data_IF_114290785190
#
_entry.id   IF_114290785190
#
_cell.length_a   1.000
_cell.length_b   1.000
_cell.length_c   1.000
_cell.angle_alpha   90.00
_cell.angle_beta   90.00
_cell.angle_gamma   90.00
#
_symmetry.space_group_name_H-M   'P 1'
#
loop_
_entity.id
_entity.type
_entity.pdbx_description
1 polymer ?
#
# COMPACT_ATOMS: atom_id res chain seq x y z
N UNK A 1 10.49 21.43 -2.72
CA UNK A 1 11.53 20.22 -2.80
C UNK A 1 10.41 18.46 -2.53
N UNK A 2 10.75 17.75 -3.69
CA UNK A 2 10.07 16.33 -3.08
C UNK A 2 11.06 15.45 -2.13
N UNK A 3 10.64 15.28 -0.99
CA UNK A 3 11.14 14.30 -0.33
C UNK A 3 12.18 13.28 -0.43
N UNK A 4 13.01 12.59 0.46
CA UNK A 4 13.41 11.32 -0.08
C UNK A 4 12.83 10.14 -0.20
N UNK A 5 12.86 9.41 -1.29
CA UNK A 5 12.22 8.20 -1.09
C UNK A 5 13.27 7.17 -0.21
N UNK A 6 12.71 6.63 1.41
CA UNK A 6 13.31 6.42 1.61
C UNK A 6 12.70 4.35 1.83
N UNK A 7 13.64 3.72 1.50
CA UNK A 7 13.13 2.05 1.04
C UNK A 7 12.56 1.74 1.97
N UNK A 8 11.05 1.76 2.10
CA UNK A 8 10.65 0.93 3.54
C UNK A 8 11.39 -0.35 3.41
N UNK A 9 11.66 -0.71 5.13
CA UNK A 9 11.62 -2.00 5.28
C UNK A 9 11.16 -3.34 4.98
N UNK A 10 12.23 -4.22 5.38
CA UNK A 10 11.74 -5.64 4.64
C UNK A 10 10.38 -5.94 4.86
N UNK A 11 9.77 -5.54 3.77
CA UNK A 11 8.28 -6.18 3.14
C UNK A 11 8.25 -7.88 3.58
N UNK A 12 7.89 -8.62 4.29
CA UNK A 12 7.71 -9.84 4.09
C UNK A 12 6.58 -10.29 3.30
N UNK A 13 7.01 -11.16 1.96
CA UNK A 13 6.32 -11.49 0.89
C UNK A 13 5.24 -12.61 1.09
N UNK A 14 3.62 -12.04 1.30
CA UNK A 14 2.98 -13.19 2.11
C UNK A 14 2.22 -13.72 0.31
N UNK A 15 2.16 -14.39 0.11
CA UNK A 15 1.16 -15.36 -0.80
C UNK A 15 -0.71 -15.51 -0.09
N UNK A 16 -0.98 -14.89 -1.03
CA UNK A 16 -2.73 -14.72 -0.87
C UNK A 16 -3.33 -15.42 -2.19
N UNK A 17 -3.84 -16.43 -2.23
CA UNK A 17 -5.28 -17.22 -3.16
C UNK A 17 -6.53 -16.38 -2.82
N UNK A 18 -6.75 -15.20 -3.67
CA UNK A 18 -8.26 -14.87 -3.53
C UNK A 18 -9.12 -15.55 -4.74
N UNK A 19 -10.31 -15.38 -4.37
CA UNK A 19 -11.07 -16.39 -5.42
C UNK A 19 -11.57 -15.13 -6.36
N UNK A 20 -11.94 -15.09 -7.83
CA UNK A 20 -12.07 -14.37 -9.01
C UNK A 20 -13.70 -13.55 -8.29
N UNK A 21 -13.60 -12.17 -8.10
CA UNK A 21 -14.72 -11.45 -7.43
C UNK A 21 -14.94 -11.12 -6.68
N UNK A 22 -13.85 -11.14 -5.53
CA UNK A 22 -13.14 -10.80 -4.53
C UNK A 22 -12.40 -9.89 -4.02
N UNK A 23 -12.75 -8.69 -3.35
CA UNK A 23 -12.03 -7.53 -3.42
C UNK A 23 -10.98 -8.12 -3.07
N UNK A 24 -10.08 -7.33 -2.97
CA UNK A 24 -8.57 -7.74 -2.58
C UNK A 24 -7.79 -6.68 -2.03
N UNK A 25 -7.89 -6.25 -0.04
CA UNK A 25 -6.85 -5.47 0.53
C UNK A 25 -5.86 -5.79 1.13
N UNK A 26 -4.74 -4.99 0.31
CA UNK A 26 -3.52 -4.99 0.54
C UNK A 26 -3.33 -3.50 1.81
N UNK A 27 -2.50 -3.62 2.45
CA UNK A 27 -2.37 -3.00 4.11
C UNK A 27 -1.07 -2.26 3.88
N UNK A 28 -0.37 -0.89 3.98
CA UNK A 28 0.91 -0.78 4.10
C UNK A 28 0.65 -0.16 5.72
N UNK A 29 1.95 -0.61 6.36
CA UNK A 29 2.05 0.25 7.71
C UNK A 29 3.10 1.42 7.05
N UNK A 30 3.01 2.44 7.45
CA UNK A 30 3.98 3.56 7.10
C UNK A 30 4.55 4.03 8.52
N UNK A 31 5.97 3.90 8.48
CA UNK A 31 6.94 4.10 9.97
C UNK A 31 6.79 5.08 9.98
N UNK A 32 6.40 6.54 9.22
CA UNK A 32 6.43 8.17 9.67
C UNK A 32 5.04 7.96 9.08
N UNK A 33 4.26 9.34 9.61
CA UNK A 33 2.84 10.18 9.06
C UNK A 33 3.50 10.60 7.92
N UNK A 34 4.27 11.36 7.54
CA UNK A 34 4.92 12.04 6.25
C UNK A 34 5.48 11.01 5.58
N UNK A 35 5.75 9.67 5.22
CA UNK A 35 5.91 8.51 4.49
C UNK A 35 4.50 8.33 3.46
N UNK A 36 4.69 8.04 2.01
CA UNK A 36 3.64 7.65 1.16
C UNK A 36 4.05 6.07 0.84
N UNK A 37 3.28 5.50 0.77
CA UNK A 37 2.61 4.19 0.08
C UNK A 37 2.33 4.83 -1.06
N UNK A 38 3.42 3.75 -2.18
CA UNK A 38 3.26 3.66 -3.58
C UNK A 38 2.81 1.67 -3.82
N UNK A 39 2.16 1.71 -4.30
CA UNK A 39 1.26 0.19 -5.17
C UNK A 39 1.59 0.18 -6.32
N UNK A 40 2.91 -0.96 -6.66
CA UNK A 40 3.00 -1.11 -7.78
C UNK A 40 2.24 -2.74 -8.02
N UNK A 41 1.75 -2.90 -9.33
CA UNK A 41 1.73 -4.40 -10.03
C UNK A 41 2.56 -4.45 -11.41
N UNK A 42 2.97 -5.60 -11.22
CA UNK A 42 4.07 -5.69 -12.45
C UNK A 42 4.79 -4.52 -13.01
N UNK A 43 5.24 -3.69 -12.04
CA UNK A 43 6.34 -2.71 -11.98
C UNK A 43 5.60 -1.12 -12.42
N UNK A 44 4.18 -1.37 -13.14
CA UNK A 44 3.22 -0.24 -13.48
C UNK A 44 2.68 0.30 -11.89
N UNK A 45 2.41 1.40 -11.42
CA UNK A 45 2.05 1.92 -10.63
C UNK A 45 0.23 2.06 -10.81
N UNK A 46 0.00 1.06 -9.29
CA UNK A 46 -1.87 1.12 -9.52
C UNK A 46 -1.96 2.71 -8.79
N UNK A 47 -2.91 3.34 -9.43
CA UNK A 47 -3.98 4.60 -9.07
C UNK A 47 -4.18 3.82 -7.89
N UNK A 48 -4.20 4.45 -6.25
CA UNK A 48 -4.88 4.29 -5.20
C UNK A 48 -6.28 4.75 -4.96
N UNK A 49 -6.96 4.13 -6.03
CA UNK A 49 -8.39 4.33 -6.69
C UNK A 49 -9.18 4.71 -5.36
N UNK A 50 -9.40 3.48 -4.10
CA UNK A 50 -9.82 3.71 -2.81
C UNK A 50 -8.94 3.41 -1.68
N UNK A 51 -7.62 5.15 -1.48
CA UNK A 51 -6.29 4.84 0.10
C UNK A 51 -7.58 5.48 1.17
N UNK A 52 -8.41 4.11 1.19
CA UNK A 52 -9.08 4.31 3.24
C UNK A 52 -8.12 5.11 3.96
N UNK A 53 -7.95 6.19 4.17
CA UNK A 53 -7.13 6.65 5.67
C UNK A 53 -7.91 6.27 6.91
N UNK A 54 -7.78 4.96 7.10
CA UNK A 54 -8.37 4.21 8.89
C UNK A 54 -7.74 5.59 9.63
N UNK A 55 -8.69 5.12 10.28
CA UNK A 55 -8.35 6.40 11.88
C UNK A 55 -6.51 6.11 12.11
N UNK A 56 -5.98 5.33 12.13
CA UNK A 56 -4.42 5.34 11.91
C UNK A 56 -3.69 6.24 10.61
N UNK A 57 -3.69 6.94 11.17
CA UNK A 57 -2.97 8.00 10.09
C UNK A 57 -1.54 7.59 9.63
N UNK A 58 -1.20 6.44 9.95
CA UNK A 58 0.12 5.57 9.65
C UNK A 58 -0.39 4.21 8.45
N UNK A 59 -1.71 3.74 8.48
CA UNK A 59 -2.13 2.87 7.39
C UNK A 59 -2.61 3.14 6.28
N UNK A 60 -2.08 2.61 5.72
CA UNK A 60 -2.75 2.93 3.98
C UNK A 60 -3.28 1.52 3.76
N UNK A 61 -4.45 1.18 2.58
CA UNK A 61 -5.39 0.62 2.12
C UNK A 61 -5.23 0.34 0.55
N UNK A 62 -4.83 -0.58 0.03
CA UNK A 62 -5.37 -0.13 -1.38
C UNK A 62 -6.50 -1.59 -1.65
N UNK A 63 -7.33 -1.46 -2.13
CA UNK A 63 -8.75 -2.44 -2.54
C UNK A 63 -8.10 -2.44 -4.40
N UNK A 64 -8.11 -3.80 -4.78
CA UNK A 64 -8.49 -4.22 -6.01
C UNK A 64 -9.33 -5.03 -6.46
#
# INVERSE_FOLDING_TARGET
PPSPRLPAGPITPKNVTVVAGTDLVLTCRLGSNLAQALWTFEGRALAAEQALVLRDTRLRALVV
#
